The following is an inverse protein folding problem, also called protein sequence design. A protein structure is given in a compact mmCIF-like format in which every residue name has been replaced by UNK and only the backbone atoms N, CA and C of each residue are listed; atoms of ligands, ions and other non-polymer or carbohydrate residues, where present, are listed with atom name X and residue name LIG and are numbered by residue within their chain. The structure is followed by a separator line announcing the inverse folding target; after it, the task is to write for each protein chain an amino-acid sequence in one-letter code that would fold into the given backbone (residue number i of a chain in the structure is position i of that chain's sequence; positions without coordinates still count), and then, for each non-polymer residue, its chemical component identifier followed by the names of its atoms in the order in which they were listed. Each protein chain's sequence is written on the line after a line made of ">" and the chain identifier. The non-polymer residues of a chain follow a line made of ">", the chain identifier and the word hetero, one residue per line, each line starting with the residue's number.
data_IF_560871782787
#
_entry.id   IF_560871782787
#
_cell.length_a   1.000
_cell.length_b   1.000
_cell.length_c   1.000
_cell.angle_alpha   90.00
_cell.angle_beta   90.00
_cell.angle_gamma   90.00
#
_symmetry.space_group_name_H-M   'P 1'
#
loop_
_entity.id
_entity.type
_entity.pdbx_description
1 polymer ?
#
# COMPACT_ATOMS: atom_id res chain seq x y z
N UNK A 1 33.50 2.95 17.02
CA UNK A 1 32.36 3.53 16.22
C UNK A 1 31.02 2.91 16.40
N UNK A 2 30.13 3.68 17.56
CA UNK A 2 28.85 3.62 17.98
C UNK A 2 28.02 3.50 15.96
N UNK A 3 27.56 2.08 15.59
CA UNK A 3 26.85 2.28 14.35
C UNK A 3 25.45 2.64 15.21
N UNK A 4 25.40 3.75 14.47
CA UNK A 4 23.50 4.42 14.96
C UNK A 4 22.79 3.63 14.17
N UNK A 5 22.18 2.45 15.11
CA UNK A 5 20.83 1.69 13.91
C UNK A 5 20.07 2.60 14.02
N UNK A 6 20.03 2.98 12.60
CA UNK A 6 18.94 3.67 12.59
C UNK A 6 17.57 2.82 12.91
N UNK A 7 16.63 3.67 13.81
CA UNK A 7 15.54 2.81 13.94
C UNK A 7 13.87 3.72 14.02
N UNK A 8 13.17 2.91 13.14
CA UNK A 8 12.30 3.42 12.94
C UNK A 8 10.98 2.45 12.96
N UNK A 9 9.53 3.28 12.95
CA UNK A 9 8.38 2.77 13.35
C UNK A 9 7.43 2.26 12.42
N UNK A 10 7.02 1.01 11.98
CA UNK A 10 6.15 1.03 11.24
C UNK A 10 4.92 1.98 10.81
N UNK A 11 4.54 2.58 11.67
CA UNK A 11 3.58 3.75 11.49
C UNK A 11 4.09 4.74 11.03
N UNK A 12 5.65 5.11 11.04
CA UNK A 12 5.97 6.38 10.26
C UNK A 12 6.25 5.84 8.98
N UNK A 13 6.20 4.49 8.72
CA UNK A 13 6.75 3.94 6.87
C UNK A 13 5.31 3.77 6.33
N UNK A 14 4.07 4.25 7.57
CA UNK A 14 2.67 3.89 6.88
C UNK A 14 2.37 5.44 6.40
N UNK A 15 2.98 6.15 7.36
CA UNK A 15 2.64 7.75 7.30
C UNK A 15 3.55 8.18 6.14
N UNK A 16 4.86 7.87 5.63
CA UNK A 16 5.80 8.24 4.89
C UNK A 16 4.87 7.63 3.66
N UNK A 17 4.43 5.98 3.80
CA UNK A 17 4.32 5.68 2.05
C UNK A 17 2.90 6.33 1.91
N UNK A 18 2.22 6.78 2.41
CA UNK A 18 0.73 7.89 2.50
C UNK A 18 0.93 9.37 1.49
N UNK A 19 1.73 9.99 2.63
CA UNK A 19 2.04 10.71 2.10
C UNK A 19 2.73 10.86 0.45
N UNK A 20 3.55 9.81 0.17
CA UNK A 20 3.90 9.53 -1.01
C UNK A 20 3.32 9.63 -2.26
N UNK A 21 2.20 8.79 -2.06
CA UNK A 21 0.78 8.28 -2.80
C UNK A 21 -0.05 9.40 -3.27
N UNK A 22 0.04 10.37 -1.70
CA UNK A 22 -1.11 11.41 -2.07
C UNK A 22 -0.53 12.35 -2.26
N UNK A 23 0.69 12.83 -2.66
CA UNK A 23 1.77 13.70 -2.43
C UNK A 23 1.03 15.04 -1.45
N UNK A 24 0.19 15.11 -0.83
CA UNK A 24 -0.43 16.16 0.76
C UNK A 24 -0.08 15.32 1.68
N UNK A 25 0.29 16.48 2.38
CA UNK A 25 0.24 15.34 4.24
C UNK A 25 -1.07 15.91 4.66
N UNK A 26 -1.91 16.66 4.51
CA UNK A 26 -3.32 16.95 4.74
C UNK A 26 -4.00 15.42 4.65
N UNK A 27 -3.93 15.28 3.44
CA UNK A 27 -4.77 14.16 2.57
C UNK A 27 -4.38 12.83 3.45
N UNK A 28 -3.22 12.68 3.29
CA UNK A 28 -2.87 11.70 4.55
C UNK A 28 -2.98 11.52 5.91
N UNK A 29 -2.65 12.71 6.31
CA UNK A 29 -3.63 12.47 7.67
C UNK A 29 -5.22 12.04 7.75
N UNK A 30 -5.68 12.90 6.86
CA UNK A 30 -7.66 12.51 6.84
C UNK A 30 -7.56 11.07 6.53
N UNK A 31 -6.64 10.01 5.63
CA UNK A 31 -6.81 8.65 5.05
C UNK A 31 -6.12 7.85 6.58
N UNK A 32 -5.65 8.60 7.30
CA UNK A 32 -4.71 7.69 8.27
C UNK A 32 -5.60 7.48 9.51
N UNK A 33 -6.49 8.65 9.09
CA UNK A 33 -7.13 9.53 10.42
C UNK A 33 -6.43 9.63 12.06
N UNK A 34 -5.07 10.39 11.46
CA UNK A 34 -4.57 11.46 12.21
C UNK A 34 -4.60 12.56 11.87
N UNK A 35 -3.91 13.76 12.62
CA UNK A 35 -3.83 14.77 12.22
C UNK A 35 -2.50 15.18 11.51
N UNK A 36 -2.73 16.28 10.87
CA UNK A 36 -1.31 16.82 9.71
C UNK A 36 -0.08 17.02 10.55
N UNK A 37 -0.23 17.71 12.04
CA UNK A 37 1.00 17.57 12.98
C UNK A 37 1.86 16.37 13.14
N UNK A 38 0.70 15.45 13.50
CA UNK A 38 0.96 13.99 13.71
C UNK A 38 1.94 13.74 12.40
N UNK A 39 1.71 13.42 11.17
CA UNK A 39 2.01 12.68 9.94
C UNK A 39 3.69 13.70 9.85
N UNK A 40 3.09 14.66 10.02
CA UNK A 40 4.34 15.51 10.09
C UNK A 40 5.43 15.08 10.77
N UNK A 41 5.27 14.84 11.92
CA UNK A 41 6.12 15.04 13.36
C UNK A 41 6.62 13.20 12.59
N UNK A 42 5.79 11.95 12.13
CA UNK A 42 6.09 10.79 11.70
C UNK A 42 7.26 10.89 10.44
N UNK A 43 7.19 11.87 9.66
CA UNK A 43 8.04 12.02 8.58
C UNK A 43 9.61 12.76 9.08
N UNK A 44 9.57 13.88 9.93
CA UNK A 44 10.70 13.97 11.01
C UNK A 44 11.07 13.42 11.57
N UNK A 45 10.70 12.53 12.10
CA UNK A 45 11.48 11.38 13.01
C UNK A 45 11.73 10.28 11.99
N UNK A 46 11.39 9.88 11.04
CA UNK A 46 11.85 9.22 10.31
C UNK A 46 13.24 9.98 9.73
N UNK A 47 13.11 11.08 9.00
CA UNK A 47 14.23 11.48 8.38
C UNK A 47 15.28 12.22 9.39
N UNK A 48 15.05 12.06 10.27
CA UNK A 48 16.20 12.43 11.98
C UNK A 48 16.73 11.32 11.68
N UNK A 49 16.09 9.83 12.17
CA UNK A 49 16.41 8.38 12.27
C UNK A 49 17.70 8.19 11.43
N UNK A 50 17.25 8.50 9.70
CA UNK A 50 18.16 8.43 8.74
C UNK A 50 18.90 8.88 7.84
N UNK A 51 19.10 10.15 9.11
CA UNK A 51 19.74 11.44 8.90
C UNK A 51 19.89 11.56 7.24
N UNK A 52 18.53 11.69 6.16
CA UNK A 52 18.28 11.92 5.11
C UNK A 52 16.96 12.84 4.87
N UNK A 53 17.02 13.81 4.09
CA UNK A 53 15.78 14.08 3.39
C UNK A 53 14.42 13.22 2.91
N UNK A 54 13.43 12.78 2.98
CA UNK A 54 12.70 12.09 2.36
C UNK A 54 12.10 13.03 1.20
N UNK A 55 11.60 14.15 1.71
CA UNK A 55 10.79 15.01 0.75
C UNK A 55 11.36 16.46 0.75
N UNK A 56 11.48 16.69 -0.69
CA UNK A 56 11.30 18.17 -1.37
C UNK A 56 10.45 19.19 -0.57
N UNK A 57 10.85 19.94 0.20
CA UNK A 57 9.96 21.34 0.63
C UNK A 57 9.92 22.77 -0.19
N UNK A 58 10.12 22.43 -1.70
CA UNK A 58 10.62 23.55 -2.10
C UNK A 58 9.34 23.95 -3.00
N UNK A 59 7.84 23.21 -2.81
CA UNK A 59 6.97 23.12 -3.73
C UNK A 59 5.71 22.71 -3.26
N UNK A 60 4.40 23.07 -3.70
CA UNK A 60 3.19 23.29 -3.10
C UNK A 60 2.71 21.61 -2.75
N UNK A 61 3.44 20.31 -3.44
CA UNK A 61 3.20 19.19 -3.39
C UNK A 61 4.28 18.47 -2.96
N UNK A 62 3.83 17.03 -2.16
CA UNK A 62 4.78 16.62 -1.41
C UNK A 62 5.71 15.50 -1.99
N UNK A 63 6.65 15.76 -3.02
CA UNK A 63 7.69 14.98 -3.76
C UNK A 63 8.85 14.77 -2.83
N UNK A 64 8.82 13.61 -3.37
CA UNK A 64 10.23 12.45 -2.93
C UNK A 64 11.61 12.69 -3.93
N UNK A 65 12.71 12.82 -2.16
CA UNK A 65 13.81 13.03 -3.10
C UNK A 65 14.32 11.91 -3.62
N UNK A 66 15.55 11.83 -4.30
CA UNK A 66 16.29 10.40 -5.06
C UNK A 66 16.24 9.01 -3.00
N UNK A 67 16.50 9.69 -1.99
CA UNK A 67 16.70 8.75 -0.95
C UNK A 67 15.18 8.63 -0.67
N UNK A 68 14.04 9.40 -0.86
CA UNK A 68 12.56 8.95 -0.88
C UNK A 68 12.29 7.89 -1.37
N UNK A 69 12.72 7.97 -2.68
CA UNK A 69 12.45 7.51 -3.71
C UNK A 69 13.11 5.86 -3.44
N UNK A 70 13.94 5.70 -3.12
CA UNK A 70 14.63 4.85 -2.81
C UNK A 70 14.02 3.96 -1.27
N UNK A 71 13.78 5.11 -0.63
CA UNK A 71 12.85 4.52 0.93
C UNK A 71 11.51 3.79 0.47
N UNK A 72 11.17 4.49 -0.22
CA UNK A 72 9.53 3.59 -0.68
C UNK A 72 9.37 3.06 -1.21
N UNK A 73 10.43 2.41 -1.70
CA UNK A 73 10.17 0.90 -2.90
C UNK A 73 10.29 -0.31 -1.91
N UNK A 74 11.17 -0.01 -0.27
CA UNK A 74 11.68 -0.70 0.60
C UNK A 74 10.28 -0.49 1.45
N UNK A 75 9.87 0.24 2.03
CA UNK A 75 8.45 0.54 3.11
C UNK A 75 7.68 -0.24 2.47
N UNK A 76 6.94 0.20 1.01
CA UNK A 76 6.01 -0.93 0.54
C UNK A 76 5.85 -2.23 0.71
N UNK A 77 7.35 -2.72 0.67
CA UNK A 77 7.57 -4.37 1.03
C UNK A 77 7.67 -4.42 1.80
N UNK A 78 8.23 -3.82 3.32
CA UNK A 78 8.00 -4.02 4.42
C UNK A 78 6.35 -4.02 4.90
N UNK A 79 5.78 -2.96 4.62
CA UNK A 79 4.66 -3.38 5.12
C UNK A 79 3.53 -4.06 4.44
N UNK A 80 4.06 -4.23 2.83
CA UNK A 80 3.65 -5.87 2.42
C UNK A 80 3.53 -7.03 3.42
N UNK A 81 5.22 -7.09 3.30
CA UNK A 81 5.33 -8.34 4.18
C UNK A 81 4.81 -8.55 5.78
N UNK A 82 4.55 -7.33 6.59
CA UNK A 82 3.62 -7.56 7.85
C UNK A 82 2.30 -7.68 7.50
N UNK A 83 1.94 -7.47 6.40
CA UNK A 83 0.34 -7.86 5.72
C UNK A 83 -0.05 -9.64 5.88
N UNK A 84 1.27 -9.59 4.99
CA UNK A 84 1.06 -11.17 4.56
C UNK A 84 1.10 -12.28 5.75
N UNK A 85 2.83 -11.70 6.59
CA UNK A 85 2.43 -12.30 7.92
C UNK A 85 1.04 -12.39 8.95
N UNK A 86 0.36 -11.24 9.06
CA UNK A 86 -1.08 -11.09 9.78
C UNK A 86 -1.81 -11.93 9.33
N UNK A 87 -2.10 -12.16 7.79
CA UNK A 87 -2.71 -12.82 7.34
C UNK A 87 -2.93 -13.96 7.63
N UNK A 88 -1.31 -15.06 7.24
CA UNK A 88 -0.92 -16.18 7.32
C UNK A 88 -1.08 -16.41 8.70
N UNK A 89 -0.71 -15.77 9.75
CA UNK A 89 -1.31 -15.66 11.09
C UNK A 89 -2.90 -16.21 11.46
N UNK A 90 -3.22 -15.45 11.00
CA UNK A 90 -5.17 -15.30 10.80
C UNK A 90 -5.71 -16.61 10.17
N UNK A 91 -4.97 -17.37 9.41
CA UNK A 91 -5.24 -18.86 8.99
C UNK A 91 -4.91 -20.00 10.30
N UNK A 92 -4.30 -19.75 11.49
CA UNK A 92 -4.32 -20.53 12.45
C UNK A 92 -5.58 -20.24 14.16
N UNK A 93 -6.42 -19.13 13.46
CA UNK A 93 -7.67 -18.73 14.42
C UNK A 93 -9.06 -18.82 14.08
N UNK A 94 -9.30 -19.80 13.51
CA UNK A 94 -10.73 -20.42 13.70
C UNK A 94 -11.44 -19.56 12.47
N UNK A 95 -11.28 -19.74 11.18
CA UNK A 95 -11.55 -19.07 9.75
C UNK A 95 -10.79 -17.91 9.01
N UNK A 96 -11.13 -17.52 7.83
CA UNK A 96 -10.12 -16.58 6.95
C UNK A 96 -10.77 -15.10 7.70
N UNK A 97 -9.64 -15.13 8.40
CA UNK A 97 -9.54 -13.44 9.09
C UNK A 97 -8.70 -12.43 8.37
N UNK A 98 -8.77 -11.30 8.07
CA UNK A 98 -8.11 -10.30 8.12
C UNK A 98 -8.60 -9.00 6.35
N UNK A 99 -7.31 -8.59 5.97
CA UNK A 99 -7.72 -7.74 4.77
C UNK A 99 -7.45 -8.18 3.69
N UNK A 100 -8.20 -8.22 2.44
CA UNK A 100 -7.53 -8.77 1.24
C UNK A 100 -7.32 -6.84 0.54
N UNK A 101 -6.46 -6.73 -0.13
CA UNK A 101 -6.27 -6.27 -0.89
C UNK A 101 -6.39 -6.12 -2.48
N UNK A 102 -7.32 -5.40 -3.16
CA UNK A 102 -7.79 -6.27 -4.14
C UNK A 102 -7.23 -4.62 -5.36
N UNK A 103 -6.93 -4.84 -6.62
CA UNK A 103 -7.35 -4.30 -7.49
C UNK A 103 -8.04 -4.21 -8.55
N UNK A 104 -8.54 -3.66 -9.53
CA UNK A 104 -9.18 -3.60 -10.42
C UNK A 104 -9.30 -2.87 -11.54
N UNK A 105 -9.22 -2.85 -12.73
CA UNK A 105 -9.47 -2.04 -13.71
C UNK A 105 -10.81 -1.88 -14.14
N UNK A 106 -11.24 -0.64 -14.48
CA UNK A 106 -12.56 -0.27 -14.98
C UNK A 106 -13.70 -1.13 -15.19
N UNK A 107 -13.47 -2.20 -15.72
CA UNK A 107 -14.66 -3.01 -16.65
C UNK A 107 -14.45 -4.42 -15.60
N UNK A 108 -13.54 -4.95 -15.09
CA UNK A 108 -13.83 -6.10 -14.42
C UNK A 108 -14.45 -5.30 -12.78
N UNK A 109 -13.88 -4.06 -12.13
CA UNK A 109 -14.37 -3.62 -11.47
C UNK A 109 -15.50 -2.83 -10.97
N UNK A 110 -16.35 -2.89 -11.81
CA UNK A 110 -17.68 -2.21 -11.89
C UNK A 110 -18.78 -3.68 -12.51
N UNK A 111 -18.06 -4.57 -13.26
CA UNK A 111 -19.11 -5.64 -13.49
C UNK A 111 -19.11 -6.68 -13.62
N UNK A 112 -17.73 -7.33 -13.34
CA UNK A 112 -17.33 -8.70 -12.43
C UNK A 112 -17.35 -8.70 -10.82
N UNK A 113 -16.22 -8.52 -10.38
CA UNK A 113 -16.26 -8.16 -9.18
C UNK A 113 -17.08 -7.53 -8.03
N UNK A 114 -18.09 -7.10 -8.13
CA UNK A 114 -19.21 -6.76 -7.15
C UNK A 114 -19.87 -8.27 -6.78
N UNK A 115 -20.62 -8.74 -7.86
CA UNK A 115 -20.94 -10.13 -7.66
C UNK A 115 -20.23 -11.44 -6.90
N UNK A 116 -18.45 -11.70 -7.25
CA UNK A 116 -17.81 -12.46 -6.97
C UNK A 116 -17.83 -12.04 -5.41
N UNK A 117 -17.02 -10.20 -5.05
CA UNK A 117 -17.23 -10.20 -4.01
C UNK A 117 -18.52 -10.27 -3.10
N UNK A 118 -19.92 -10.55 -3.58
CA UNK A 118 -20.83 -10.66 -2.97
C UNK A 118 -20.89 -12.03 -2.38
N UNK A 119 -20.42 -13.23 -3.83
CA UNK A 119 -20.05 -14.72 -3.06
C UNK A 119 -19.41 -14.61 -2.26
N UNK A 120 -18.09 -14.22 -2.49
CA UNK A 120 -16.76 -13.99 -1.16
C UNK A 120 -17.15 -13.61 0.28
N UNK A 121 -17.80 -12.44 0.25
CA UNK A 121 -18.53 -12.31 1.71
C UNK A 121 -19.10 -12.80 2.74
N UNK A 122 -20.28 -13.71 1.33
CA UNK A 122 -21.14 -14.99 2.09
C UNK A 122 -20.49 -15.84 2.49
N UNK A 123 -19.49 -16.21 2.34
CA UNK A 123 -18.65 -17.40 2.54
C UNK A 123 -17.30 -16.99 3.45
N UNK A 124 -16.95 -15.69 3.53
CA UNK A 124 -15.80 -15.54 4.90
C UNK A 124 -16.50 -13.68 5.71
N UNK A 125 -17.06 -13.82 5.71
CA UNK A 125 -17.70 -13.10 6.68
C UNK A 125 -17.18 -12.39 7.34
N UNK A 126 -15.65 -12.44 7.90
CA UNK A 126 -14.84 -11.93 9.06
C UNK A 126 -13.42 -11.83 7.95
N UNK A 127 -13.29 -11.85 6.68
CA UNK A 127 -12.96 -11.28 5.72
C UNK A 127 -13.09 -9.93 4.97
N UNK A 128 -12.42 -8.80 5.82
CA UNK A 128 -12.80 -7.22 5.19
C UNK A 128 -11.94 -7.54 3.61
N UNK A 129 -12.77 -6.71 2.83
CA UNK A 129 -11.81 -6.43 1.59
C UNK A 129 -12.20 -4.97 0.84
N UNK A 130 -11.07 -4.70 0.43
CA UNK A 130 -10.54 -3.24 0.50
C UNK A 130 -10.44 -3.59 -1.41
N UNK A 131 -11.20 -2.42 -2.35
CA UNK A 131 -11.33 -2.77 -3.40
C UNK A 131 -10.87 -1.52 -4.06
N UNK A 132 -9.68 -1.12 -5.13
CA UNK A 132 -8.85 0.26 -5.60
C UNK A 132 -9.34 -0.30 -6.66
N UNK A 133 -10.21 1.06 -7.51
CA UNK A 133 -10.73 0.69 -9.25
C UNK A 133 -9.87 1.71 -9.78
N UNK A 134 -8.81 1.35 -10.96
CA UNK A 134 -8.25 2.53 -11.38
C UNK A 134 -7.78 2.04 -12.81
N UNK A 135 -6.84 2.40 -13.63
CA UNK A 135 -6.75 2.17 -14.89
C UNK A 135 -5.98 1.00 -14.60
N UNK A 136 -5.47 0.13 -15.81
CA UNK A 136 -5.19 -1.22 -15.78
C UNK A 136 -3.20 -1.08 -15.46
N UNK A 137 -2.42 0.15 -16.02
CA UNK A 137 -1.50 0.70 -15.72
C UNK A 137 -1.16 0.67 -13.94
N UNK A 138 -1.93 1.78 -13.40
CA UNK A 138 -2.24 2.35 -12.49
C UNK A 138 -2.39 0.65 -10.98
N UNK A 139 -2.98 0.31 -11.43
CA UNK A 139 -3.40 -1.21 -10.76
C UNK A 139 -1.79 -2.80 -11.31
N UNK A 140 -1.19 -2.54 -12.28
CA UNK A 140 -0.51 -3.34 -12.21
C UNK A 140 1.15 -2.56 -11.39
N UNK A 141 1.11 -1.28 -11.52
CA UNK A 141 2.25 -0.97 -10.99
C UNK A 141 1.49 -1.34 -8.92
N UNK A 142 0.63 -1.00 -8.60
CA UNK A 142 -0.52 -1.53 -7.44
C UNK A 142 0.26 -2.66 -6.91
N UNK A 143 0.51 -3.34 -7.42
CA UNK A 143 0.57 -5.23 -7.58
C UNK A 143 2.25 -5.08 -7.45
N UNK A 144 2.98 -4.30 -8.27
CA UNK A 144 4.53 -4.40 -7.98
C UNK A 144 4.46 -3.91 -6.97
N UNK A 145 4.18 -3.08 -6.29
CA UNK A 145 4.66 -2.42 -5.63
C UNK A 145 4.12 -2.86 -4.00
N UNK A 146 3.03 -3.72 -4.11
CA UNK A 146 2.64 -4.32 -3.00
C UNK A 146 1.39 -3.54 -2.39
N UNK A 147 1.15 -2.72 -2.95
CA UNK A 147 -0.47 -2.06 -2.62
C UNK A 147 -1.49 -2.64 -2.70
N UNK A 148 -1.79 -3.57 -3.62
CA UNK A 148 -2.47 -4.31 -3.75
C UNK A 148 -2.01 -5.58 -3.86
N UNK A 149 -2.73 -6.98 -3.40
CA UNK A 149 -2.22 -8.68 -3.62
C UNK A 149 -2.28 -9.04 -4.98
N UNK A 150 -3.49 -8.90 -5.34
CA UNK A 150 -3.65 -9.36 -6.79
C UNK A 150 -4.83 -8.27 -7.42
N UNK A 151 -4.40 -7.98 -8.80
CA UNK A 151 -5.61 -6.98 -10.01
C UNK A 151 -6.02 -7.85 -10.71
N UNK A 152 -7.58 -7.33 -11.15
CA UNK A 152 -8.00 -7.82 -11.90
C UNK A 152 -7.82 -7.06 -13.26
N UNK A 153 -7.92 -6.96 -14.68
CA UNK A 153 -7.32 -5.97 -15.52
C UNK A 153 -7.96 -6.80 -16.94
N UNK A 154 -8.64 -5.77 -17.97
CA UNK A 154 -8.77 -6.14 -18.99
C UNK A 154 -8.19 -6.51 -19.95
N UNK A 155 -6.68 -6.23 -19.94
CA UNK A 155 -5.27 -6.09 -21.15
C UNK A 155 -4.16 -6.48 -19.97
N UNK A 156 -3.46 -7.68 -20.66
CA UNK A 156 -2.25 -8.01 -19.97
C UNK A 156 -1.22 -6.90 -20.52
N UNK A 157 -0.47 -6.18 -19.30
CA UNK A 157 1.15 -5.83 -19.31
C UNK A 157 2.01 -6.84 -19.02
N UNK A 158 2.56 -7.32 -19.91
CA UNK A 158 3.63 -8.32 -19.91
C UNK A 158 4.95 -7.36 -18.56
N UNK A 159 5.41 -8.10 -17.67
CA UNK A 159 6.49 -7.85 -16.51
C UNK A 159 6.74 -9.25 -16.12
N UNK A 160 8.11 -8.96 -15.60
CA UNK A 160 8.65 -10.20 -15.74
C UNK A 160 8.75 -11.10 -14.14
N UNK A 161 8.70 -9.97 -13.40
CA UNK A 161 7.79 -10.07 -12.61
C UNK A 161 6.44 -10.25 -11.91
N UNK A 162 5.73 -10.66 -12.38
CA UNK A 162 4.26 -10.92 -12.17
C UNK A 162 4.02 -12.24 -13.54
N UNK A 163 3.00 -12.77 -12.69
CA UNK A 163 2.18 -13.92 -12.85
C UNK A 163 0.96 -13.75 -13.29
N UNK A 164 0.10 -13.68 -14.86
CA UNK A 164 -0.85 -14.17 -15.17
C UNK A 164 -1.91 -14.91 -15.25
N UNK A 165 -2.99 -14.79 -14.84
CA UNK A 165 -4.10 -16.10 -15.04
C UNK A 165 -5.59 -15.42 -15.90
N UNK A 166 -6.05 -16.38 -16.74
CA UNK A 166 -7.00 -15.98 -17.18
C UNK A 166 -8.43 -16.24 -16.66
N UNK A 167 -9.28 -15.25 -16.61
CA UNK A 167 -9.99 -15.72 -15.20
C UNK A 167 -11.67 -15.59 -15.63
N UNK A 168 -11.94 -15.73 -17.22
CA UNK A 168 -13.20 -15.58 -17.95
C UNK A 168 -13.08 -15.47 -18.96
#
# INVERSE_FOLDING_TARGET
>A
MEQNQASFDLRHLQSFCRVAELRNFSKAAEDLFLTQPTVSGHILALEKSLGVRLFDRTGREARLTKAGQVLYQYASKILQLRRDALNALSEFSQGIRGELYLGASTIPGEYILPKLLGEFKREHPHCAVRLKIADTQEIVQGVLRGDVEFGLIGAKIEHPSLQYELFA
#
